data_IF_017702759593
#
_entry.id   IF_017702759593
#
_cell.length_a   1.000
_cell.length_b   1.000
_cell.length_c   1.000
_cell.angle_alpha   90.00
_cell.angle_beta   90.00
_cell.angle_gamma   90.00
#
_symmetry.space_group_name_H-M   'P 1'
#
loop_
_entity.id
_entity.type
_entity.pdbx_description
1 polymer ?
#
# COMPACT_ATOMS: atom_id res chain seq x y z
N UNK A 1 31.97 -6.72 2.25
CA UNK A 1 30.15 -7.07 2.10
C UNK A 1 29.92 -7.90 2.92
N UNK A 2 29.27 -7.45 3.84
CA UNK A 2 28.74 -7.77 4.83
C UNK A 2 27.52 -9.48 4.27
N UNK A 3 27.58 -9.96 4.42
CA UNK A 3 26.37 -11.27 3.66
C UNK A 3 25.81 -11.58 5.00
N UNK A 4 26.15 -11.19 6.15
CA UNK A 4 25.44 -11.42 7.67
C UNK A 4 24.38 -10.05 7.73
N UNK A 5 24.23 -8.92 6.51
CA UNK A 5 23.23 -7.87 7.43
C UNK A 5 21.80 -8.51 7.31
N UNK A 6 21.36 -8.24 8.52
CA UNK A 6 19.86 -8.46 8.61
C UNK A 6 19.12 -7.04 8.50
N UNK A 7 18.15 -7.07 8.14
CA UNK A 7 16.88 -5.73 8.04
C UNK A 7 16.03 -5.89 6.74
N UNK A 8 15.89 -4.45 6.44
CA UNK A 8 15.51 -4.12 4.86
C UNK A 8 15.78 -2.88 4.79
N UNK A 9 16.31 -2.39 3.52
CA UNK A 9 16.89 -1.39 2.97
C UNK A 9 16.28 -0.91 1.82
N UNK A 10 15.18 0.07 1.82
CA UNK A 10 14.48 0.89 0.15
C UNK A 10 15.42 1.68 -0.42
N UNK A 11 15.41 1.44 -1.45
CA UNK A 11 16.07 1.59 -2.68
C UNK A 11 15.33 2.23 -3.56
N UNK A 12 15.22 3.42 -4.33
CA UNK A 12 14.50 4.13 -4.95
C UNK A 12 15.46 5.10 -6.10
N UNK A 13 14.51 4.49 -7.03
CA UNK A 13 15.18 5.02 -8.77
C UNK A 13 14.39 5.89 -9.49
N UNK A 14 14.41 6.64 -10.24
CA UNK A 14 13.48 6.99 -12.00
C UNK A 14 12.94 6.14 -12.18
N UNK A 15 11.81 6.50 -13.02
CA UNK A 15 11.55 5.58 -14.01
C UNK A 15 12.97 4.66 -15.31
N UNK A 16 13.66 6.27 -15.04
CA UNK A 16 14.93 5.86 -16.34
C UNK A 16 15.98 4.62 -15.40
N UNK A 17 15.51 4.73 -14.61
CA UNK A 17 16.80 3.70 -13.50
C UNK A 17 17.60 4.53 -12.79
N UNK A 18 17.73 6.05 -12.78
CA UNK A 18 18.30 6.43 -11.83
C UNK A 18 18.69 6.60 -10.54
N UNK A 19 19.10 6.58 -9.83
CA UNK A 19 19.52 6.34 -8.36
C UNK A 19 18.96 7.73 -7.21
N UNK A 20 18.04 7.37 -6.73
CA UNK A 20 17.85 8.59 -6.04
C UNK A 20 18.31 8.47 -4.70
N UNK A 21 17.68 7.61 -3.89
CA UNK A 21 17.98 7.50 -2.47
C UNK A 21 18.06 5.51 -1.87
N UNK A 22 18.49 5.77 -1.02
CA UNK A 22 17.97 4.18 -0.05
C UNK A 22 17.93 4.67 1.43
N UNK A 23 17.79 4.35 2.14
CA UNK A 23 16.96 3.90 3.51
C UNK A 23 16.85 2.79 4.08
N UNK A 24 17.19 2.51 5.35
CA UNK A 24 17.29 1.83 6.05
C UNK A 24 15.88 1.37 6.72
N UNK A 25 14.86 2.82 6.79
CA UNK A 25 13.80 2.00 7.12
C UNK A 25 12.56 2.10 6.07
N UNK A 26 12.15 0.73 6.63
CA UNK A 26 10.86 0.65 5.91
C UNK A 26 10.01 1.92 5.27
N UNK A 27 9.77 1.98 4.36
CA UNK A 27 8.78 3.11 3.50
C UNK A 27 7.80 2.94 3.37
N UNK A 28 6.78 3.87 3.64
CA UNK A 28 4.84 3.45 2.97
C UNK A 28 4.79 3.56 1.63
N UNK A 29 5.90 3.41 1.20
CA UNK A 29 5.97 2.89 -0.25
C UNK A 29 5.38 1.70 -0.53
N UNK A 30 6.06 0.68 0.51
CA UNK A 30 5.71 -0.68 0.87
C UNK A 30 4.43 -1.43 0.86
N UNK A 31 3.80 -0.35 1.22
CA UNK A 31 2.00 -0.79 2.35
C UNK A 31 1.55 -1.40 0.60
N UNK A 32 2.12 -1.64 -0.61
CA UNK A 32 1.43 -2.45 -1.48
C UNK A 32 1.72 -4.06 -0.85
N UNK A 33 2.77 -4.15 -0.47
CA UNK A 33 3.24 -5.70 -0.68
C UNK A 33 2.47 -6.74 0.87
N UNK A 34 1.80 -5.68 1.42
CA UNK A 34 0.49 -6.38 2.67
C UNK A 34 -0.62 -6.70 1.60
N UNK A 35 -1.35 -6.29 0.61
CA UNK A 35 -2.30 -6.98 -0.06
C UNK A 35 -1.90 -7.44 -1.76
N UNK A 36 -0.84 -7.38 -1.53
CA UNK A 36 -0.96 -8.04 -3.32
C UNK A 36 0.87 -8.64 -3.51
N UNK A 37 1.29 -9.00 -2.48
CA UNK A 37 2.58 -9.97 -2.13
C UNK A 37 1.98 -10.75 -1.19
N UNK A 38 2.77 -12.33 -1.91
CA UNK A 38 2.33 -13.46 -0.88
C UNK A 38 2.75 -13.05 0.45
N UNK A 39 4.35 -13.00 0.56
CA UNK A 39 4.75 -12.34 2.00
C UNK A 39 4.84 -11.05 1.73
N UNK A 40 4.87 -10.20 2.96
CA UNK A 40 4.78 -8.67 2.93
C UNK A 40 6.32 -8.04 2.96
N UNK A 41 6.94 -7.10 2.80
CA UNK A 41 7.80 -6.93 3.12
C UNK A 41 8.13 -6.65 4.80
N UNK A 42 7.18 -5.94 5.15
CA UNK A 42 6.99 -6.08 6.92
C UNK A 42 7.02 -6.90 7.33
N UNK A 43 6.89 -8.26 7.28
CA UNK A 43 6.54 -9.76 7.99
C UNK A 43 8.02 -9.74 7.26
N UNK A 44 8.51 -10.08 5.94
CA UNK A 44 9.84 -9.95 5.83
C UNK A 44 11.00 -9.42 6.50
N UNK A 45 10.74 -8.25 6.86
CA UNK A 45 11.62 -7.52 7.85
C UNK A 45 11.54 -7.82 9.40
N UNK A 46 10.23 -8.71 9.61
CA UNK A 46 10.51 -9.33 11.28
C UNK A 46 11.33 -10.51 10.81
N UNK A 47 11.18 -11.10 9.96
CA UNK A 47 11.69 -12.54 9.92
C UNK A 47 13.58 -12.38 9.89
N UNK A 48 13.84 -11.57 9.34
CA UNK A 48 15.16 -11.34 8.72
C UNK A 48 15.34 -10.43 9.95
N UNK A 49 14.89 -9.92 10.83
CA UNK A 49 15.68 -9.32 11.90
C UNK A 49 15.63 -10.57 13.57
N UNK A 50 14.63 -11.97 13.41
CA UNK A 50 14.95 -12.80 14.06
C UNK A 50 15.70 -13.84 13.18
N UNK A 51 16.74 -13.81 12.04
CA UNK A 51 17.33 -14.87 11.51
C UNK A 51 16.30 -16.09 11.00
N UNK A 52 15.07 -15.96 10.82
CA UNK A 52 14.09 -16.49 10.11
C UNK A 52 14.38 -16.40 8.40
N UNK A 53 14.31 -17.69 8.02
CA UNK A 53 13.83 -17.89 6.56
C UNK A 53 12.70 -16.92 5.91
N UNK A 54 13.28 -16.03 5.11
CA UNK A 54 12.11 -15.56 4.05
C UNK A 54 10.95 -16.16 3.33
N UNK A 55 10.07 -15.15 3.49
CA UNK A 55 8.80 -15.91 3.06
C UNK A 55 8.81 -15.31 1.14
N UNK A 56 8.16 -15.80 0.83
CA UNK A 56 7.55 -16.07 -0.96
C UNK A 56 7.51 -14.06 -1.24
N UNK A 57 8.10 -13.94 -2.50
CA UNK A 57 8.06 -12.31 -2.47
C UNK A 57 6.83 -11.79 -3.77
N UNK A 58 6.77 -13.46 -4.43
CA UNK A 58 6.06 -13.00 -5.37
C UNK A 58 4.59 -12.30 -5.09
N UNK A 59 4.21 -11.54 -6.37
CA UNK A 59 3.17 -11.21 -6.54
C UNK A 59 1.83 -12.08 -6.47
N UNK A 60 0.67 -11.47 -5.78
CA UNK A 60 -0.15 -12.83 -5.94
C UNK A 60 -1.16 -11.94 -7.02
N UNK A 61 -1.14 -10.49 -7.60
CA UNK A 61 -1.63 -10.30 -8.91
C UNK A 61 -0.61 -9.25 -9.88
N UNK A 62 -0.77 -9.41 -10.74
CA UNK A 62 0.12 -8.32 -11.52
C UNK A 62 -1.12 -6.72 -11.89
N UNK A 63 -1.74 -6.83 -11.60
CA UNK A 63 -2.54 -5.61 -12.11
C UNK A 63 -3.44 -5.28 -10.98
N UNK A 64 -2.68 -4.49 -9.93
CA UNK A 64 -3.42 -3.98 -8.41
C UNK A 64 -2.79 -2.22 -8.57
N UNK A 65 -3.65 -1.75 -8.05
CA UNK A 65 -3.31 -0.32 -7.41
C UNK A 65 -3.36 0.35 -5.85
N UNK A 66 -2.40 0.78 -5.38
CA UNK A 66 -2.85 1.22 -3.89
C UNK A 66 -2.49 2.96 -3.94
N UNK A 67 -3.27 3.57 -3.69
CA UNK A 67 -2.85 4.80 -3.00
C UNK A 67 -3.53 5.09 -1.74
N UNK A 68 -2.87 6.20 -1.28
CA UNK A 68 -2.76 6.73 0.51
C UNK A 68 -3.63 7.81 0.31
N UNK A 69 -4.62 8.30 1.41
CA UNK A 69 -5.13 9.10 1.65
C UNK A 69 -5.02 9.98 2.99
N UNK A 70 -5.27 10.91 2.86
CA UNK A 70 -5.10 11.88 3.98
C UNK A 70 -6.16 12.52 4.24
N UNK A 71 -7.20 12.52 5.81
CA UNK A 71 -8.21 12.99 5.82
C UNK A 71 -8.09 14.10 7.19
N UNK A 72 -8.80 15.67 6.85
CA UNK A 72 -7.96 16.43 7.87
C UNK A 72 -8.65 16.42 9.59
N UNK A 73 -9.22 14.98 9.64
CA UNK A 73 -9.80 14.54 11.07
C UNK A 73 -9.73 13.01 11.05
N UNK A 74 -10.38 12.92 12.19
CA UNK A 74 -10.23 11.71 12.18
C UNK A 74 -12.10 11.48 11.98
N UNK A 75 -12.14 10.34 10.49
CA UNK A 75 -13.26 10.02 9.60
C UNK A 75 -13.57 8.74 10.33
N UNK A 76 -14.85 9.03 10.91
CA UNK A 76 -15.47 7.33 10.97
C UNK A 76 -16.07 7.01 9.81
N UNK A 77 -15.54 5.71 9.42
CA UNK A 77 -14.90 4.84 8.01
C UNK A 77 -16.43 4.54 8.09
N UNK A 78 -17.72 4.10 8.88
CA UNK A 78 -18.32 2.93 8.34
C UNK A 78 -19.19 3.66 7.34
N UNK A 79 -19.63 5.03 7.17
CA UNK A 79 -20.90 5.34 6.43
C UNK A 79 -19.98 5.17 4.96
N UNK A 80 -18.66 5.95 4.80
CA UNK A 80 -18.32 5.90 3.76
C UNK A 80 -17.77 4.38 3.14
N UNK A 81 -17.20 3.96 4.00
CA UNK A 81 -17.36 2.27 3.63
C UNK A 81 -18.11 1.76 2.60
N UNK A 82 -19.48 1.94 3.68
CA UNK A 82 -20.84 1.52 2.83
C UNK A 82 -20.65 1.46 1.09
N UNK A 83 -20.92 3.34 1.54
CA UNK A 83 -21.04 3.69 -0.06
C UNK A 83 -19.86 3.33 -0.98
N UNK A 84 -18.71 3.29 -0.32
CA UNK A 84 -17.41 2.60 -1.84
C UNK A 84 -17.76 1.27 -1.96
N UNK A 85 -17.83 0.61 -0.92
CA UNK A 85 -18.36 -1.13 -1.39
C UNK A 85 -19.18 -1.27 -1.82
N UNK A 86 -20.72 -0.45 -1.88
CA UNK A 86 -21.61 -0.66 -3.02
C UNK A 86 -21.28 -0.07 -4.05
N UNK A 87 -20.65 0.97 -4.77
CA UNK A 87 -19.94 0.82 -6.01
C UNK A 87 -19.10 0.07 -6.42
N UNK A 88 -17.81 -0.59 -5.39
CA UNK A 88 -17.55 -1.38 -5.89
C UNK A 88 -16.86 -2.37 -4.75
N UNK A 89 -17.33 -3.25 -4.63
CA UNK A 89 -17.09 -4.69 -4.05
C UNK A 89 -15.69 -5.10 -3.63
N UNK A 90 -14.69 -4.59 -4.41
CA UNK A 90 -13.66 -5.47 -4.62
C UNK A 90 -12.49 -4.55 -3.69
N UNK A 91 -12.84 -3.12 -3.50
CA UNK A 91 -11.92 -1.73 -3.13
C UNK A 91 -11.41 -2.72 -1.45
N UNK A 92 -10.45 -2.71 -0.93
CA UNK A 92 -9.46 -2.68 0.14
C UNK A 92 -9.41 -1.77 0.66
N UNK A 93 -9.92 -0.98 1.80
CA UNK A 93 -10.09 0.76 2.13
C UNK A 93 -9.74 0.07 3.41
N UNK A 94 -8.34 1.06 3.89
CA UNK A 94 -7.58 0.42 5.20
C UNK A 94 -7.27 1.94 5.90
N UNK A 95 -8.02 2.37 6.81
CA UNK A 95 -7.38 3.42 8.14
C UNK A 95 -6.21 2.72 8.18
N UNK A 96 -4.86 3.33 8.24
CA UNK A 96 -4.00 3.25 9.02
C UNK A 96 -3.69 4.14 10.29
N UNK A 97 -4.10 5.01 10.52
CA UNK A 97 -3.70 6.03 11.34
C UNK A 97 -4.99 7.05 11.68
N UNK A 98 -5.09 7.93 12.49
CA UNK A 98 -6.36 8.76 12.32
C UNK A 98 -6.93 9.52 11.38
N UNK A 99 -5.35 9.72 10.58
CA UNK A 99 -5.62 11.14 9.80
C UNK A 99 -5.72 9.84 8.13
N UNK A 100 -4.95 8.87 8.05
CA UNK A 100 -4.25 8.25 7.06
C UNK A 100 -4.88 6.52 6.70
N UNK A 101 -4.56 6.03 5.64
CA UNK A 101 -4.86 4.54 4.99
C UNK A 101 -4.61 4.91 4.02
N UNK A 102 -4.87 3.64 3.06
CA UNK A 102 -4.72 3.64 1.80
C UNK A 102 -5.98 2.85 1.07
N UNK A 103 -6.23 2.79 0.07
CA UNK A 103 -7.25 2.19 -0.83
C UNK A 103 -6.60 1.75 -1.97
N UNK A 104 -7.30 0.44 -1.72
CA UNK A 104 -6.52 -0.55 -3.01
C UNK A 104 -7.11 -1.31 -3.55
N UNK A 105 -7.13 -1.56 -5.08
CA UNK A 105 -7.98 -2.51 -6.41
C UNK A 105 -6.81 -3.37 -7.05
N UNK A 106 -7.87 -4.67 -7.72
CA UNK A 106 -7.42 -5.14 -8.43
C UNK A 106 -8.14 -5.53 -9.61
N UNK A 107 -7.33 -6.00 -10.45
CA UNK A 107 -8.40 -6.17 -11.52
C UNK A 107 -7.62 -5.64 -12.93
N UNK A 108 -7.99 -6.14 -14.44
CA UNK A 108 -8.15 -5.71 -16.04
C UNK A 108 -9.10 -4.51 -16.04
N UNK A 109 -9.09 -3.34 -15.27
CA UNK A 109 -9.51 -2.70 -15.43
C UNK A 109 -8.43 -0.90 -15.00
N UNK A 110 -9.76 0.48 -15.31
CA UNK A 110 -8.92 1.50 -15.23
C UNK A 110 -8.72 1.60 -13.79
N UNK A 111 -7.71 0.89 -13.11
CA UNK A 111 -7.57 1.13 -11.69
C UNK A 111 -7.71 2.41 -11.36
N UNK A 112 -6.77 3.20 -11.93
CA UNK A 112 -6.51 4.51 -11.49
C UNK A 112 -7.65 5.49 -11.38
N UNK A 113 -8.39 5.44 -12.52
CA UNK A 113 -10.26 6.09 -12.07
C UNK A 113 -10.63 5.13 -11.08
N UNK A 114 -10.80 4.28 -10.91
CA UNK A 114 -11.66 3.68 -9.64
C UNK A 114 -10.96 4.21 -8.44
N UNK A 115 -9.53 4.34 -7.70
CA UNK A 115 -9.29 4.14 -6.82
C UNK A 115 -8.93 5.98 -6.57
N UNK A 116 -9.09 6.62 -7.61
CA UNK A 116 -9.24 8.24 -7.23
C UNK A 116 -10.24 8.49 -6.95
N UNK A 117 -11.27 8.10 -7.74
CA UNK A 117 -12.76 8.17 -7.64
C UNK A 117 -12.99 8.29 -5.88
N UNK A 118 -12.22 7.26 -4.92
CA UNK A 118 -12.36 6.51 -3.78
C UNK A 118 -11.61 7.34 -2.68
N UNK A 119 -10.38 7.56 -3.55
CA UNK A 119 -9.96 8.73 -2.51
C UNK A 119 -10.02 10.19 -2.51
N UNK A 120 -10.97 10.74 -3.86
CA UNK A 120 -11.75 12.19 -3.72
C UNK A 120 -13.24 12.22 -3.12
N UNK A 121 -13.38 10.75 -2.63
CA UNK A 121 -14.49 10.55 -1.90
C UNK A 121 -14.41 10.61 -0.43
N UNK A 122 -13.12 10.11 -0.15
CA UNK A 122 -12.98 9.86 1.37
C UNK A 122 -12.69 11.43 1.75
N UNK A 123 -11.22 11.64 0.70
CA UNK A 123 -11.19 13.19 1.05
C UNK A 123 -11.82 14.62 1.14
N UNK A 124 -13.01 14.28 0.62
CA UNK A 124 -13.71 15.12 0.16
C UNK A 124 -14.28 15.90 -0.58
N UNK A 125 -13.18 15.51 -1.82
CA UNK A 125 -13.04 16.60 -2.76
C UNK A 125 -14.53 16.40 -3.86
N UNK A 126 -14.97 15.55 -3.46
CA UNK A 126 -16.56 14.86 -4.31
C UNK A 126 -17.81 14.42 -2.97
N UNK A 127 -18.68 14.79 -3.33
CA UNK A 127 -19.48 14.67 -2.67
C UNK A 127 -20.71 13.51 -3.53
N UNK A 128 -20.95 12.29 -3.62
CA UNK A 128 -22.07 11.30 -4.02
C UNK A 128 -23.29 10.55 -2.97
#
# INVERSE_FOLDING_TARGET
MSSNQTGVSTYRFTLSGEFIEVSDVISVDSIWSIEYAHTSVFENAVRSANELPLGRTELVTQKFLVMNFDVPRNLDMTEPSRHLFAHEPGYRIVKATSHTGYVALQGDRDLFEEVSHAIDYLEGVINE
#
